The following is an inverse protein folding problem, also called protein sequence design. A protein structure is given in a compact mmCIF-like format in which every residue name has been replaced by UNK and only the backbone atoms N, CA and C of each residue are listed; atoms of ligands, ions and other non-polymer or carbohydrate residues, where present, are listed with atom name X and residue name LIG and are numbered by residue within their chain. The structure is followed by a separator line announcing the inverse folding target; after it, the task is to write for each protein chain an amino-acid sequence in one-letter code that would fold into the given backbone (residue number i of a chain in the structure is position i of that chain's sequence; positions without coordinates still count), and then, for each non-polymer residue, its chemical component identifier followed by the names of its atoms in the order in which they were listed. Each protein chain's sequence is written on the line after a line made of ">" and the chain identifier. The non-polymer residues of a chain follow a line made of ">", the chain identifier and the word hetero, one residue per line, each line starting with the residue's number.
data_IF_708390011716
#
_entry.id   IF_708390011716
#
_cell.length_a   1.000
_cell.length_b   1.000
_cell.length_c   1.000
_cell.angle_alpha   90.00
_cell.angle_beta   90.00
_cell.angle_gamma   90.00
#
_symmetry.space_group_name_H-M   'P 1'
#
loop_
_entity.id
_entity.type
_entity.pdbx_description
1 polymer ?
#
# COMPACT_ATOMS: atom_id res chain seq x y z
N UNK A 1 -9.42 0.52 20.29
CA UNK A 1 -8.46 -0.13 19.65
C UNK A 1 -7.51 0.78 18.89
N UNK A 2 -6.39 0.53 19.34
CA UNK A 2 -4.87 1.64 19.35
C UNK A 2 -4.46 1.04 18.07
N UNK A 3 -4.50 2.10 17.45
CA UNK A 3 -4.00 2.44 16.09
C UNK A 3 -2.56 2.54 16.04
N UNK A 4 -1.66 1.35 16.00
CA UNK A 4 -0.57 1.68 15.94
C UNK A 4 -0.02 2.63 14.79
N UNK A 5 0.83 3.74 15.29
CA UNK A 5 1.58 4.48 14.10
C UNK A 5 2.99 4.37 14.43
N UNK A 6 3.64 3.91 13.38
CA UNK A 6 5.05 3.84 12.97
C UNK A 6 5.43 5.38 12.75
N UNK A 7 6.52 6.31 13.70
CA UNK A 7 6.36 7.28 13.64
C UNK A 7 8.33 7.61 13.31
N UNK A 8 8.62 8.01 12.26
CA UNK A 8 9.87 8.70 11.41
C UNK A 8 10.37 10.06 11.90
N UNK A 9 11.37 10.09 12.39
CA UNK A 9 12.01 11.37 13.03
C UNK A 9 12.66 11.54 11.34
N UNK A 10 12.92 12.71 11.29
CA UNK A 10 13.19 13.03 9.81
C UNK A 10 13.50 14.83 10.25
N UNK A 11 14.68 15.46 8.94
CA UNK A 11 15.37 16.66 9.12
C UNK A 11 14.68 17.31 7.50
N UNK A 12 14.38 18.43 7.39
CA UNK A 12 13.92 18.91 5.90
C UNK A 12 15.33 19.02 5.41
N UNK A 13 15.55 18.48 4.08
CA UNK A 13 16.61 18.90 3.40
C UNK A 13 16.63 19.96 2.71
N UNK A 14 16.00 21.38 3.26
CA UNK A 14 16.44 22.63 2.66
C UNK A 14 17.26 23.23 3.99
N UNK A 15 16.15 22.95 4.90
CA UNK A 15 16.55 23.97 6.50
C UNK A 15 16.77 23.18 7.45
N UNK A 16 16.83 21.86 7.46
CA UNK A 16 17.37 21.20 8.83
C UNK A 16 16.58 20.82 9.92
N UNK A 17 14.66 21.91 9.71
CA UNK A 17 14.24 21.73 10.36
C UNK A 17 13.59 20.42 11.06
N UNK A 18 13.69 19.58 12.32
CA UNK A 18 13.14 18.45 12.50
C UNK A 18 11.27 18.76 11.92
N UNK A 19 10.96 17.00 12.20
CA UNK A 19 10.31 17.15 11.18
C UNK A 19 9.51 15.23 12.02
N UNK A 20 8.01 14.58 12.35
CA UNK A 20 7.91 13.84 12.14
C UNK A 20 7.02 13.50 11.01
N UNK A 21 7.49 11.98 10.45
CA UNK A 21 6.65 11.45 9.74
C UNK A 21 5.74 10.32 10.07
N UNK A 22 4.40 10.17 9.23
CA UNK A 22 4.12 8.73 9.42
C UNK A 22 4.66 7.74 7.97
N UNK A 23 4.65 6.13 8.48
CA UNK A 23 4.89 5.89 7.62
C UNK A 23 4.24 5.71 6.35
N UNK A 24 2.68 6.32 6.13
CA UNK A 24 1.96 6.57 5.10
C UNK A 24 2.26 7.73 3.97
N UNK A 25 3.18 8.50 4.77
CA UNK A 25 3.10 9.74 4.51
C UNK A 25 4.58 9.57 3.26
N UNK A 26 4.07 10.44 2.17
CA UNK A 26 4.90 10.68 1.13
C UNK A 26 5.13 12.62 0.54
N UNK A 27 4.49 13.24 1.26
CA UNK A 27 4.73 14.57 0.88
C UNK A 27 4.52 15.04 1.66
N UNK A 28 5.78 15.97 2.56
CA UNK A 28 6.01 16.40 3.40
C UNK A 28 6.35 18.03 2.98
N UNK A 29 5.55 19.04 4.48
CA UNK A 29 5.71 20.53 3.78
C UNK A 29 6.32 20.65 5.08
N UNK A 30 7.57 21.32 4.66
CA UNK A 30 8.47 21.95 5.99
C UNK A 30 7.41 22.70 6.97
N UNK A 31 7.26 23.25 7.93
CA UNK A 31 6.65 24.18 8.66
C UNK A 31 7.39 25.74 8.70
N UNK A 32 9.02 25.48 8.65
CA UNK A 32 9.76 26.82 8.73
C UNK A 32 9.84 27.23 7.39
N UNK A 33 10.40 26.22 6.06
CA UNK A 33 10.57 27.05 4.75
C UNK A 33 9.95 26.82 4.32
N UNK A 34 8.55 26.60 4.19
CA UNK A 34 7.46 26.16 3.01
C UNK A 34 7.64 25.31 2.11
N UNK A 35 9.05 24.67 1.69
CA UNK A 35 9.26 24.06 0.78
C UNK A 35 8.35 22.68 0.85
N UNK A 36 8.34 21.73 -0.20
CA UNK A 36 7.45 20.63 -0.37
C UNK A 36 8.13 19.80 -1.37
N UNK A 37 8.24 19.27 -0.26
CA UNK A 37 8.91 17.80 -0.91
C UNK A 37 8.25 16.34 -1.00
N UNK A 38 8.49 15.56 -2.02
CA UNK A 38 7.79 14.19 -2.18
C UNK A 38 9.12 12.77 -1.89
N UNK A 39 8.47 12.31 -0.71
CA UNK A 39 9.48 11.24 -0.55
C UNK A 39 9.69 9.75 -1.88
N UNK A 40 10.84 9.82 -2.42
CA UNK A 40 10.45 8.65 -2.97
C UNK A 40 11.47 7.35 -2.60
N UNK A 41 11.48 6.20 -3.08
CA UNK A 41 12.84 5.61 -3.02
C UNK A 41 12.80 4.45 -4.50
N UNK A 42 13.63 3.89 -5.18
CA UNK A 42 13.70 2.80 -5.92
C UNK A 42 13.40 1.46 -5.53
N UNK A 43 13.25 1.37 -4.78
CA UNK A 43 12.83 -0.13 -3.90
C UNK A 43 11.70 -0.30 -2.81
N UNK A 44 12.50 0.20 -1.90
CA UNK A 44 12.04 0.49 -0.46
C UNK A 44 12.43 0.93 0.76
N UNK A 45 11.66 1.75 1.77
CA UNK A 45 11.94 2.69 2.58
C UNK A 45 12.78 2.13 3.44
N UNK A 46 14.20 2.31 4.18
CA UNK A 46 15.34 1.56 4.87
C UNK A 46 14.96 2.28 6.25
N UNK A 47 14.31 1.95 7.11
CA UNK A 47 14.72 2.68 8.57
C UNK A 47 15.43 2.10 9.69
N UNK A 48 16.01 2.56 11.07
CA UNK A 48 16.71 2.12 11.94
C UNK A 48 16.16 2.07 13.20
N UNK A 49 15.78 1.34 14.23
CA UNK A 49 15.76 1.65 15.49
C UNK A 49 17.24 2.49 16.23
N UNK A 50 16.75 3.33 17.23
CA UNK A 50 17.89 4.17 17.83
C UNK A 50 18.40 2.95 19.09
N UNK A 51 19.66 3.20 19.57
CA UNK A 51 20.48 2.63 20.39
C UNK A 51 20.29 3.38 21.52
N UNK A 52 20.81 2.48 22.71
CA UNK A 52 21.36 3.23 23.83
C UNK A 52 22.26 2.03 24.44
N UNK A 53 23.09 1.80 23.59
CA UNK A 53 24.63 1.18 23.70
C UNK A 53 25.24 1.92 24.65
N UNK A 54 25.94 1.30 25.43
CA UNK A 54 27.30 1.84 26.06
C UNK A 54 28.23 2.51 25.75
N UNK A 55 28.83 3.40 26.03
CA UNK A 55 29.56 3.74 25.43
C UNK A 55 30.99 3.38 24.95
N UNK A 56 31.83 3.57 23.76
CA UNK A 56 32.71 2.30 23.03
C UNK A 56 32.18 1.13 22.52
N UNK A 57 30.62 0.63 22.85
CA UNK A 57 30.76 -0.73 22.10
C UNK A 57 30.09 -0.43 20.84
N UNK A 58 30.79 -1.40 19.59
CA UNK A 58 30.33 -1.14 18.20
C UNK A 58 29.11 -2.02 18.32
N UNK A 59 28.33 -1.61 17.22
CA UNK A 59 26.69 -1.58 17.06
C UNK A 59 26.95 -2.26 15.27
N UNK A 60 25.91 -3.21 15.85
CA UNK A 60 25.76 -3.95 14.74
C UNK A 60 24.35 -3.57 14.53
N UNK A 61 24.17 -3.34 13.14
CA UNK A 61 22.69 -3.38 12.89
C UNK A 61 22.03 -4.43 12.23
N UNK A 62 21.03 -5.31 12.94
CA UNK A 62 20.56 -6.08 12.21
C UNK A 62 19.36 -6.25 11.38
N UNK A 63 18.92 -6.99 9.99
CA UNK A 63 17.95 -6.68 9.18
C UNK A 63 16.78 -7.17 9.34
N UNK A 64 15.64 -6.55 9.40
CA UNK A 64 14.58 -7.37 9.68
C UNK A 64 13.38 -6.71 8.09
N UNK A 65 12.94 -7.39 7.69
CA UNK A 65 11.72 -7.53 6.88
C UNK A 65 10.65 -6.95 7.69
N UNK A 66 10.07 -5.91 7.04
CA UNK A 66 8.46 -5.82 7.88
C UNK A 66 7.78 -5.28 6.47
N UNK A 67 6.15 -6.29 6.87
CA UNK A 67 5.48 -6.88 5.91
C UNK A 67 3.88 -6.05 6.37
N UNK A 68 3.46 -5.26 5.95
CA UNK A 68 2.07 -4.47 6.09
C UNK A 68 1.22 -4.98 5.25
N UNK A 69 -0.29 -4.92 5.17
CA UNK A 69 -1.08 -4.40 4.31
C UNK A 69 -2.67 -5.75 4.05
N UNK A 70 -3.47 -5.86 3.44
CA UNK A 70 -4.05 -6.77 3.30
C UNK A 70 -4.20 -8.02 2.65
N UNK A 71 -4.31 -9.35 3.11
CA UNK A 71 -4.21 -10.35 2.68
C UNK A 71 -5.76 -10.90 2.22
N UNK A 72 -5.88 -11.52 1.15
CA UNK A 72 -7.05 -11.81 0.34
C UNK A 72 -7.01 -13.06 0.05
N UNK A 73 -8.14 -14.48 0.37
CA UNK A 73 -7.93 -15.39 -0.12
C UNK A 73 -9.58 -16.55 -0.51
N UNK A 74 -9.11 -16.75 -1.91
CA UNK A 74 -10.79 -16.85 -2.52
C UNK A 74 -10.89 -18.45 -1.86
N UNK A 75 -11.83 -18.82 -1.11
CA UNK A 75 -12.20 -20.02 -0.96
C UNK A 75 -13.70 -20.30 -1.57
N UNK A 76 -13.94 -21.58 -0.92
CA UNK A 76 -15.68 -22.28 -2.09
C UNK A 76 -16.47 -21.59 -0.35
N UNK A 77 -16.18 -20.90 0.20
CA UNK A 77 -17.40 -20.24 1.30
C UNK A 77 -17.16 -18.81 1.40
N UNK A 78 -16.54 -18.30 0.22
CA UNK A 78 -16.25 -16.90 -0.23
C UNK A 78 -14.74 -16.31 0.24
N UNK A 79 -15.00 -14.93 -0.33
CA UNK A 79 -13.38 -13.92 0.27
C UNK A 79 -13.03 -14.18 1.68
N UNK A 80 -12.24 -14.32 2.18
CA UNK A 80 -11.65 -14.21 3.88
C UNK A 80 -10.45 -13.05 3.61
N UNK A 81 -10.76 -11.72 4.02
CA UNK A 81 -9.78 -10.95 4.24
C UNK A 81 -8.99 -10.82 5.50
N UNK A 82 -8.06 -10.70 5.24
CA UNK A 82 -6.76 -10.74 6.69
C UNK A 82 -5.80 -9.33 6.57
N UNK A 83 -5.60 -8.78 7.84
CA UNK A 83 -4.45 -7.73 8.28
C UNK A 83 -3.71 -8.12 7.99
N UNK A 84 -2.16 -7.68 7.67
CA UNK A 84 -0.98 -8.56 7.99
C UNK A 84 -0.15 -7.48 8.47
N UNK A 85 0.58 -7.48 9.33
CA UNK A 85 1.60 -6.65 10.13
C UNK A 85 2.44 -7.61 10.53
N UNK A 86 3.57 -8.24 9.83
CA UNK A 86 5.08 -8.94 10.07
C UNK A 86 5.93 -8.74 10.08
N UNK A 87 6.95 -8.84 11.08
CA UNK A 87 8.43 -8.61 10.81
C UNK A 87 9.34 -10.09 11.11
N UNK A 88 10.34 -10.21 10.22
CA UNK A 88 11.15 -11.31 9.91
C UNK A 88 12.65 -11.03 9.99
N UNK A 89 13.44 -11.55 10.16
CA UNK A 89 14.97 -11.36 9.70
C UNK A 89 15.05 -11.37 8.25
N UNK A 90 15.92 -10.82 8.70
CA UNK A 90 16.42 -10.56 6.73
C UNK A 90 17.72 -11.48 6.71
N UNK A 91 18.03 -12.26 7.47
CA UNK A 91 19.50 -13.02 7.57
C UNK A 91 18.82 -13.78 8.59
N UNK A 92 18.82 -14.71 8.09
CA UNK A 92 18.42 -16.37 9.26
C UNK A 92 19.89 -16.26 10.20
N UNK A 93 19.02 -16.30 11.31
CA UNK A 93 20.54 -16.14 12.28
C UNK A 93 19.61 -16.72 13.67
N UNK A 94 20.22 -18.06 15.19
CA UNK A 94 18.74 -18.25 15.62
C UNK A 94 20.36 -17.65 17.21
N UNK A 95 20.88 -16.52 16.54
CA UNK A 95 20.94 -15.40 17.74
C UNK A 95 20.78 -13.87 17.87
N UNK A 96 19.77 -13.72 17.24
CA UNK A 96 18.89 -12.15 17.21
C UNK A 96 17.27 -12.91 16.94
N UNK A 97 16.59 -11.71 17.71
CA UNK A 97 15.43 -12.24 17.75
C UNK A 97 14.96 -12.54 16.37
N UNK A 98 13.53 -13.17 16.46
CA UNK A 98 12.68 -14.07 15.29
C UNK A 98 12.21 -12.86 14.49
N UNK A 99 11.51 -12.30 15.31
CA UNK A 99 11.04 -10.73 14.72
C UNK A 99 11.17 -9.34 15.53
N UNK A 100 10.93 -8.60 15.32
CA UNK A 100 10.68 -6.71 15.93
C UNK A 100 10.12 -6.85 17.20
N UNK A 101 9.04 -7.93 16.88
CA UNK A 101 7.40 -7.92 17.64
C UNK A 101 6.56 -6.54 17.77
N UNK A 102 6.44 -6.11 18.56
CA UNK A 102 5.96 -4.95 18.94
C UNK A 102 7.10 -3.26 18.99
N UNK A 103 7.84 -3.61 18.34
CA UNK A 103 9.21 -2.47 18.66
C UNK A 103 8.79 -1.58 17.64
N UNK A 104 8.35 -1.48 16.13
CA UNK A 104 8.29 -1.31 15.25
C UNK A 104 7.07 0.02 15.11
N UNK A 105 6.00 -0.32 16.80
CA UNK A 105 5.14 0.18 16.77
C UNK A 105 5.26 0.99 17.79
N UNK A 106 6.23 0.78 18.85
CA UNK A 106 6.17 1.79 20.19
C UNK A 106 7.25 2.74 20.22
N UNK A 107 8.47 2.35 19.07
CA UNK A 107 9.62 3.31 18.90
C UNK A 107 9.76 4.13 18.02
N UNK A 108 10.30 5.21 18.16
CA UNK A 108 10.56 6.18 16.86
C UNK A 108 11.57 5.30 15.76
N UNK A 109 11.98 5.81 14.68
CA UNK A 109 12.46 5.22 13.77
C UNK A 109 13.60 6.41 13.33
N UNK A 110 14.49 5.94 12.15
CA UNK A 110 14.82 7.04 11.54
C UNK A 110 15.51 6.52 9.99
N UNK A 111 15.56 7.13 9.42
CA UNK A 111 15.81 6.41 7.84
C UNK A 111 17.41 6.55 8.24
N UNK A 112 17.97 5.19 7.25
CA UNK A 112 19.34 4.70 7.24
C UNK A 112 19.78 6.08 6.07
N UNK A 113 21.17 6.29 6.52
CA UNK A 113 21.33 6.75 5.31
C UNK A 113 23.44 6.61 5.44
N UNK A 114 24.02 6.92 4.34
CA UNK A 114 25.61 6.69 4.07
C UNK A 114 26.47 6.91 5.58
N UNK A 115 26.00 7.94 6.66
CA UNK A 115 26.29 8.61 7.41
C UNK A 115 26.14 7.72 8.92
N UNK A 116 25.07 6.99 8.95
CA UNK A 116 24.80 6.15 10.23
C UNK A 116 25.93 5.48 10.48
N UNK A 117 26.28 5.48 11.65
CA UNK A 117 27.48 4.84 12.22
C UNK A 117 27.02 3.53 12.88
N UNK A 118 27.80 2.89 12.64
CA UNK A 118 27.94 0.96 13.22
C UNK A 118 28.14 0.49 11.68
N UNK A 119 27.96 -1.13 11.70
CA UNK A 119 27.95 -1.74 10.66
C UNK A 119 26.94 -2.54 10.44
N UNK A 120 26.32 -2.51 8.95
CA UNK A 120 25.01 -2.77 8.88
C UNK A 120 24.97 -4.22 8.27
N UNK A 121 24.34 -5.30 8.31
CA UNK A 121 24.77 -6.71 7.83
C UNK A 121 23.69 -6.76 6.65
N UNK A 122 24.25 -7.21 5.68
CA UNK A 122 23.08 -7.35 4.51
C UNK A 122 22.56 -8.04 4.66
N UNK A 123 20.60 -8.30 4.03
CA UNK A 123 20.00 -8.91 3.97
C UNK A 123 20.24 -10.35 2.65
N UNK A 124 20.24 -11.34 3.15
CA UNK A 124 20.09 -12.73 2.17
C UNK A 124 18.87 -12.91 2.11
N UNK A 125 18.00 -13.03 2.53
CA UNK A 125 16.29 -12.91 2.11
C UNK A 125 16.34 -11.94 0.80
N UNK A 126 15.84 -12.68 0.19
CA UNK A 126 15.57 -11.26 -0.83
C UNK A 126 13.95 -10.40 -0.89
N UNK A 127 13.41 -9.30 -0.99
CA UNK A 127 11.83 -9.28 -1.33
C UNK A 127 10.92 -9.97 -1.37
N UNK A 128 10.99 -10.82 -2.52
CA UNK A 128 10.49 -11.74 -3.17
C UNK A 128 10.50 -13.11 -2.75
N UNK A 129 11.29 -13.33 -2.09
CA UNK A 129 11.23 -14.50 -1.24
C UNK A 129 10.48 -14.63 -0.18
N UNK A 130 10.14 -12.49 1.10
CA UNK A 130 9.87 -12.37 2.26
C UNK A 130 7.64 -12.63 1.67
N UNK A 131 7.73 -12.07 0.09
CA UNK A 131 6.34 -12.49 -0.07
C UNK A 131 5.34 -13.74 -0.24
N UNK A 132 6.48 -14.48 -0.66
CA UNK A 132 6.30 -16.08 -0.69
C UNK A 132 6.12 -16.62 0.72
N UNK A 133 7.11 -16.26 1.49
CA UNK A 133 6.92 -16.74 3.18
C UNK A 133 5.79 -16.27 4.07
N UNK A 134 5.37 -15.04 3.64
CA UNK A 134 4.33 -14.28 4.26
C UNK A 134 2.72 -15.19 3.63
N UNK A 135 2.94 -15.60 2.37
CA UNK A 135 1.81 -15.97 2.07
C UNK A 135 1.92 -17.33 2.40
N UNK A 136 2.79 -18.04 2.41
CA UNK A 136 2.90 -19.29 3.32
C UNK A 136 2.56 -19.28 4.62
N UNK A 137 3.15 -19.05 5.61
CA UNK A 137 2.41 -18.51 7.46
C UNK A 137 1.04 -17.92 7.15
N UNK A 138 0.59 -17.23 5.68
CA UNK A 138 -1.33 -16.86 6.07
C UNK A 138 -1.99 -17.68 5.57
N UNK A 139 -1.62 -18.88 4.50
CA UNK A 139 -2.35 -19.88 4.16
C UNK A 139 -2.07 -21.33 5.03
N UNK A 140 -0.81 -21.31 5.91
CA UNK A 140 -0.93 -22.82 6.93
C UNK A 140 -1.76 -23.51 7.02
N UNK A 141 -2.60 -22.10 7.60
CA UNK A 141 -3.67 -23.03 8.59
C UNK A 141 -5.17 -22.85 7.69
N UNK A 142 -4.97 -22.35 6.36
CA UNK A 142 -6.29 -21.98 5.70
C UNK A 142 -6.70 -23.75 4.59
N UNK A 143 -7.90 -24.50 4.95
CA UNK A 143 -7.72 -25.57 4.29
C UNK A 143 -8.03 -25.05 2.74
N UNK A 144 -7.43 -26.34 2.07
CA UNK A 144 -7.71 -26.07 0.32
C UNK A 144 -9.08 -26.59 0.08
N UNK A 145 -9.43 -26.22 -1.15
CA UNK A 145 -8.83 -25.46 -2.12
C UNK A 145 -8.73 -23.90 -1.81
N UNK A 146 -7.54 -23.34 -2.22
CA UNK A 146 -7.40 -22.02 -2.56
C UNK A 146 -7.47 -21.63 -3.92
N UNK A 147 -8.43 -20.64 -4.39
CA UNK A 147 -8.79 -20.41 -6.08
C UNK A 147 -7.87 -19.26 -6.57
N UNK A 148 -7.44 -17.94 -5.20
CA UNK A 148 -6.96 -17.20 -5.85
C UNK A 148 -6.35 -16.42 -4.23
N UNK A 149 -5.47 -15.46 -4.38
CA UNK A 149 -4.85 -14.87 -3.26
C UNK A 149 -4.55 -13.30 -3.96
N UNK A 150 -4.19 -12.47 -3.40
CA UNK A 150 -3.67 -11.01 -3.32
C UNK A 150 -3.06 -10.37 -2.35
N UNK A 151 -1.97 -9.69 -2.08
CA UNK A 151 -1.70 -8.63 -1.12
C UNK A 151 -2.16 -7.27 -1.35
N UNK A 152 -3.21 -6.23 -1.13
CA UNK A 152 -3.43 -5.01 -1.10
C UNK A 152 -3.22 -4.10 -0.42
N UNK A 153 -3.02 -2.56 -0.68
CA UNK A 153 -2.18 -2.09 0.45
C UNK A 153 -1.28 -2.16 0.78
N UNK A 154 0.10 -3.24 0.48
CA UNK A 154 1.41 -3.71 0.95
C UNK A 154 2.10 -2.37 1.62
N UNK A 155 2.68 -2.19 2.28
CA UNK A 155 3.89 -1.58 2.47
C UNK A 155 5.26 -2.57 3.33
N UNK A 156 5.99 -2.57 2.08
CA UNK A 156 7.16 -3.74 2.51
C UNK A 156 8.22 -2.30 2.89
N UNK A 157 9.06 -2.58 4.11
CA UNK A 157 9.98 -1.81 4.37
C UNK A 157 11.06 -2.62 5.26
N UNK A 158 12.34 -2.33 5.35
CA UNK A 158 13.70 -2.92 6.30
C UNK A 158 13.72 -2.11 7.25
N UNK A 159 13.50 -2.78 8.58
CA UNK A 159 14.39 -2.22 9.85
C UNK A 159 15.35 -2.96 10.35
N UNK A 160 16.24 -2.05 10.34
CA UNK A 160 17.77 -2.07 11.10
C UNK A 160 17.47 -2.46 12.96
N UNK A 161 17.61 -3.44 13.49
CA UNK A 161 17.52 -3.08 14.73
C UNK A 161 19.21 -3.49 15.44
N UNK A 162 19.56 -2.35 16.24
CA UNK A 162 20.70 -2.49 16.79
C UNK A 162 21.46 -3.33 17.85
N UNK A 163 22.66 -4.15 18.01
CA UNK A 163 22.78 -5.00 18.67
C UNK A 163 24.05 -4.76 18.99
N UNK A 164 24.45 -5.18 20.22
CA UNK A 164 26.07 -5.24 20.52
C UNK A 164 26.62 -6.50 21.12
N UNK A 165 27.93 -7.09 20.80
CA UNK A 165 28.44 -8.07 21.57
C UNK A 165 29.39 -7.78 22.12
N UNK A 166 29.28 -8.86 23.24
CA UNK A 166 30.34 -9.42 24.26
C UNK A 166 30.33 -10.68 24.46
N UNK A 167 30.43 -11.56 25.45
CA UNK A 167 30.53 -12.69 25.59
C UNK A 167 28.74 -13.04 25.09
N UNK A 168 27.52 -12.57 24.90
CA UNK A 168 26.48 -12.73 24.46
C UNK A 168 25.82 -11.46 23.23
N UNK A 169 25.29 -11.94 22.61
CA UNK A 169 24.42 -10.52 22.05
C UNK A 169 23.37 -9.71 22.44
N UNK A 170 23.55 -8.46 23.04
CA UNK A 170 22.69 -7.81 23.41
C UNK A 170 21.99 -6.92 22.28
N UNK A 171 20.36 -6.85 22.42
CA UNK A 171 19.47 -5.52 22.48
C UNK A 171 20.05 -4.57 22.64
N UNK A 172 20.43 -3.53 21.95
CA UNK A 172 20.99 -2.37 21.90
C UNK A 172 20.01 -1.04 22.29
N UNK A 173 18.60 -1.36 22.29
CA UNK A 173 17.48 -0.70 22.56
C UNK A 173 17.49 -0.66 24.06
N UNK A 174 17.30 -2.10 24.59
CA UNK A 174 17.24 -2.26 26.14
C UNK A 174 18.15 -2.62 26.95
N UNK A 175 19.76 -2.74 25.83
CA UNK A 175 20.59 -3.27 26.73
C UNK A 175 20.06 -4.61 27.68
N UNK A 176 19.87 -5.60 26.89
CA UNK A 176 19.86 -6.63 27.56
C UNK A 176 20.02 -7.91 26.94
N UNK A 177 20.35 -9.16 27.14
CA UNK A 177 20.92 -10.25 26.26
C UNK A 177 19.75 -11.02 25.65
N UNK A 178 20.38 -10.87 24.56
CA UNK A 178 19.01 -11.75 23.43
C UNK A 178 19.33 -13.11 22.91
N UNK A 179 20.34 -13.82 23.52
CA UNK A 179 21.59 -14.78 23.22
C UNK A 179 21.67 -15.54 24.28
N UNK A 180 21.59 -16.50 24.10
CA UNK A 180 22.52 -17.72 25.36
C UNK A 180 23.96 -17.28 24.96
N UNK A 181 25.29 -17.50 25.67
CA UNK A 181 26.81 -17.81 25.54
C UNK A 181 26.73 -17.93 24.20
N UNK A 182 27.80 -17.31 23.28
CA UNK A 182 28.42 -17.24 21.91
C UNK A 182 29.32 -18.70 22.36
N UNK A 183 28.98 -19.66 21.29
CA UNK A 183 29.66 -20.77 20.65
C UNK A 183 31.22 -19.99 20.77
N UNK A 184 32.23 -20.83 21.18
CA UNK A 184 33.82 -19.81 20.93
C UNK A 184 33.99 -19.96 19.74
N UNK A 185 33.62 -20.51 18.95
CA UNK A 185 34.15 -20.62 17.48
C UNK A 185 33.51 -19.56 16.56
N UNK A 186 32.05 -18.75 17.15
CA UNK A 186 31.38 -17.71 16.19
C UNK A 186 31.80 -16.45 16.33
N UNK A 187 32.14 -16.00 15.80
CA UNK A 187 32.71 -14.79 15.21
C UNK A 187 32.39 -13.67 13.69
N UNK A 188 31.27 -13.18 14.90
CA UNK A 188 30.28 -12.13 14.65
C UNK A 188 30.86 -10.72 13.56
N UNK A 189 32.10 -10.79 13.16
CA UNK A 189 32.64 -9.84 12.42
C UNK A 189 32.50 -10.44 10.98
N UNK A 190 32.90 -11.82 10.83
CA UNK A 190 32.90 -11.87 9.61
C UNK A 190 31.02 -12.36 9.22
N UNK A 191 30.34 -11.85 9.61
CA UNK A 191 28.52 -11.46 8.90
C UNK A 191 29.28 -10.52 7.94
N UNK A 192 28.45 -10.65 6.92
CA UNK A 192 28.43 -10.06 5.44
C UNK A 192 27.51 -8.56 6.20
N UNK A 193 28.61 -7.78 5.83
CA UNK A 193 27.95 -6.10 6.58
C UNK A 193 29.08 -4.87 5.94
N UNK A 194 28.22 -4.08 6.20
CA UNK A 194 29.45 -2.68 6.33
C UNK A 194 28.75 -1.15 6.16
N UNK A 195 29.20 -0.35 6.03
CA UNK A 195 28.18 0.73 5.93
C UNK A 195 27.01 0.74 5.09
N UNK A 196 25.51 1.38 4.92
CA UNK A 196 24.81 1.29 4.34
C UNK A 196 24.98 2.09 3.01
N UNK A 197 24.85 1.65 2.27
CA UNK A 197 24.89 2.31 0.73
C UNK A 197 23.15 2.50 -0.01
N UNK A 198 22.56 3.33 0.91
CA UNK A 198 21.01 3.73 0.97
C UNK A 198 20.98 5.14 1.54
N UNK A 199 20.30 6.09 0.66
CA UNK A 199 19.38 7.49 1.05
C UNK A 199 18.42 7.47 1.01
N UNK A 200 17.20 7.88 1.50
CA UNK A 200 16.15 8.49 0.91
C UNK A 200 16.19 9.31 0.01
N UNK A 201 15.63 9.99 -1.33
CA UNK A 201 15.58 10.71 -2.16
C UNK A 201 13.88 11.58 -2.25
N UNK A 202 14.09 12.84 -2.75
CA UNK A 202 13.37 13.76 -2.60
C UNK A 202 12.83 14.38 -4.07
N UNK A 203 11.81 14.10 -4.48
CA UNK A 203 11.24 15.43 -5.69
C UNK A 203 10.73 16.24 -5.05
N UNK A 204 11.15 17.37 -5.76
CA UNK A 204 10.24 18.98 -5.52
C UNK A 204 9.08 18.61 -5.67
N UNK A 205 7.65 19.08 -4.89
CA UNK A 205 6.21 18.51 -5.41
C UNK A 205 6.13 20.47 -6.57
N UNK A 206 6.93 19.82 -7.41
CA UNK A 206 6.27 20.94 -8.74
C UNK A 206 5.84 20.10 -9.80
N UNK A 207 4.76 20.92 -10.70
CA UNK A 207 3.95 20.35 -12.07
C UNK A 207 4.87 19.90 -12.82
N UNK A 208 5.74 19.01 -13.39
CA UNK A 208 6.65 18.79 -14.73
C UNK A 208 5.76 19.67 -16.17
N UNK A 209 4.25 20.03 -15.87
CA UNK A 209 4.18 20.14 -17.13
C UNK A 209 4.24 21.97 -16.97
N UNK A 210 4.09 22.45 -15.92
CA UNK A 210 3.65 24.05 -15.75
C UNK A 210 4.66 25.02 -14.74
N UNK A 211 5.64 23.93 -14.10
CA UNK A 211 6.47 24.42 -12.66
C UNK A 211 5.48 25.35 -11.65
N UNK A 212 4.01 24.87 -11.56
CA UNK A 212 3.42 24.99 -10.40
C UNK A 212 3.64 23.98 -8.97
N UNK A 213 3.11 24.30 -8.43
CA UNK A 213 3.46 23.86 -7.21
C UNK A 213 2.20 22.69 -7.07
N UNK A 214 2.28 21.35 -7.06
CA UNK A 214 1.71 20.19 -6.41
C UNK A 214 0.86 20.31 -5.12
N UNK A 215 -0.68 19.84 -5.37
CA UNK A 215 -1.04 20.00 -4.00
C UNK A 215 -1.83 18.22 -3.79
N UNK A 216 -1.48 18.06 -2.55
CA UNK A 216 -2.32 16.47 -1.71
C UNK A 216 -2.24 17.08 -0.65
N UNK A 217 -2.49 15.79 0.32
CA UNK A 217 -2.42 15.33 1.30
C UNK A 217 -1.35 14.88 1.70
N UNK A 218 -0.33 14.84 3.17
CA UNK A 218 0.60 13.71 3.39
C UNK A 218 0.66 12.80 2.84
N UNK A 219 -0.25 11.89 3.18
CA UNK A 219 -0.16 10.70 2.56
C UNK A 219 -0.87 9.88 0.94
N UNK A 220 -0.80 11.51 0.26
CA UNK A 220 -1.29 11.15 -1.07
C UNK A 220 -0.24 10.82 -2.23
N UNK A 221 -0.50 9.80 -2.98
CA UNK A 221 -0.07 8.98 -3.86
C UNK A 221 -0.08 10.14 -5.08
N UNK A 222 -1.26 10.68 -5.40
CA UNK A 222 -1.53 11.65 -6.42
C UNK A 222 -1.37 12.89 -6.09
N UNK A 223 -0.90 13.59 -7.01
CA UNK A 223 -0.80 15.18 -6.69
C UNK A 223 -1.58 16.01 -7.61
N UNK A 224 -2.02 16.89 -7.51
CA UNK A 224 -3.01 17.96 -8.17
C UNK A 224 -2.33 19.43 -8.60
N UNK A 225 -2.24 19.56 -9.81
CA UNK A 225 -1.69 20.86 -10.10
C UNK A 225 -2.97 21.79 -10.74
N UNK A 226 -3.47 22.73 -9.78
CA UNK A 226 -4.62 23.82 -9.88
C UNK A 226 -4.42 24.69 -10.88
N UNK A 227 -3.45 24.91 -11.42
CA UNK A 227 -3.24 25.63 -12.59
C UNK A 227 -3.48 25.26 -13.70
N UNK A 228 -3.04 24.18 -14.39
CA UNK A 228 -3.11 23.59 -15.86
C UNK A 228 -4.20 22.61 -15.66
N UNK A 229 -4.82 22.27 -14.35
CA UNK A 229 -5.63 21.23 -14.43
C UNK A 229 -5.17 19.84 -15.11
N UNK A 230 -4.39 19.25 -13.29
CA UNK A 230 -3.51 17.97 -14.01
C UNK A 230 -3.39 17.21 -12.68
N UNK A 231 -3.32 15.97 -13.18
CA UNK A 231 -2.91 15.16 -11.80
C UNK A 231 -1.88 14.24 -12.14
N UNK A 232 -0.60 13.87 -11.34
CA UNK A 232 0.46 13.39 -11.35
C UNK A 232 0.72 12.17 -10.26
N UNK A 233 1.06 11.47 -10.26
CA UNK A 233 1.64 10.33 -9.83
C UNK A 233 3.38 10.05 -9.76
N UNK A 234 3.68 9.44 -8.47
CA UNK A 234 4.99 9.05 -9.02
C UNK A 234 5.12 7.71 -9.54
N UNK A 235 6.37 7.51 -10.18
CA UNK A 235 7.13 6.72 -10.73
C UNK A 235 8.45 6.47 -11.03
N UNK A 236 8.69 5.66 -9.71
CA UNK A 236 9.89 5.71 -8.90
C UNK A 236 10.68 6.90 -9.15
N UNK A 237 11.67 7.79 -10.07
CA UNK A 237 11.76 9.25 -9.60
C UNK A 237 11.70 10.29 -10.51
N UNK A 238 10.23 10.02 -10.89
CA UNK A 238 9.76 11.00 -11.42
C UNK A 238 8.14 11.11 -11.46
N UNK A 239 7.42 12.16 -11.49
CA UNK A 239 6.22 11.90 -12.18
C UNK A 239 5.42 11.97 -13.73
N UNK A 240 4.60 10.65 -13.02
CA UNK A 240 3.69 10.86 -14.39
C UNK A 240 2.73 10.96 -14.08
N UNK A 241 2.29 11.76 -15.59
CA UNK A 241 0.15 12.49 -15.73
C UNK A 241 -0.50 11.15 -15.92
N UNK A 242 -1.59 11.36 -14.95
CA UNK A 242 -2.95 9.96 -14.86
C UNK A 242 -3.94 10.96 -15.73
N UNK A 243 -5.06 10.04 -16.59
CA UNK A 243 -5.74 9.92 -17.17
C UNK A 243 -6.36 10.37 -15.46
N UNK A 244 -7.43 11.26 -15.57
CA UNK A 244 -8.68 11.27 -15.06
C UNK A 244 -9.78 12.03 -14.94
N UNK A 245 -10.82 12.05 -14.25
CA UNK A 245 -12.59 12.41 -14.22
C UNK A 245 -13.34 12.37 -13.01
N UNK A 246 -14.14 13.86 -13.22
CA UNK A 246 -15.32 12.88 -12.37
C UNK A 246 -16.64 13.16 -13.16
N UNK A 247 -17.51 11.96 -11.91
CA UNK A 247 -18.87 12.52 -11.90
C UNK A 247 -19.38 13.29 -11.83
N UNK A 248 -20.48 14.16 -12.12
CA UNK A 248 -20.88 15.28 -11.92
C UNK A 248 -21.73 14.77 -10.36
N UNK A 249 -22.10 15.81 -9.66
CA UNK A 249 -22.85 15.85 -8.52
C UNK A 249 -24.12 16.84 -8.69
N UNK A 250 -25.53 16.33 -8.21
CA UNK A 250 -26.58 17.27 -8.03
C UNK A 250 -26.44 17.86 -6.97
N UNK A 251 -25.51 17.44 -5.46
CA UNK A 251 -25.66 18.27 -4.45
C UNK A 251 -24.41 18.81 -4.33
N UNK A 252 -24.11 20.15 -3.88
CA UNK A 252 -23.38 21.13 -3.81
C UNK A 252 -22.73 20.76 -2.73
N UNK A 253 -22.60 19.56 -1.42
CA UNK A 253 -21.63 19.43 -0.54
C UNK A 253 -21.44 18.33 -0.83
N UNK A 254 -21.14 17.44 -1.58
CA UNK A 254 -20.33 16.45 -2.10
C UNK A 254 -18.95 16.24 -1.88
N UNK A 255 -18.53 14.97 -1.64
CA UNK A 255 -16.73 14.61 -1.15
C UNK A 255 -16.92 13.54 -2.27
N UNK A 256 -15.30 14.00 -3.01
CA UNK A 256 -15.61 13.15 -4.24
C UNK A 256 -14.18 11.71 -3.59
N UNK A 257 -14.88 10.66 -4.01
CA UNK A 257 -13.68 9.44 -3.83
C UNK A 257 -13.27 9.21 -4.92
N UNK A 258 -12.00 9.00 -5.00
CA UNK A 258 -11.35 8.30 -6.61
C UNK A 258 -11.10 6.86 -5.89
N UNK A 259 -11.72 6.22 -7.83
CA UNK A 259 -11.66 4.81 -7.69
C UNK A 259 -10.15 4.78 -8.91
N UNK A 260 -9.86 3.52 -9.26
CA UNK A 260 -9.51 3.15 -10.25
C UNK A 260 -10.48 2.75 -11.08
N UNK A 261 -10.40 3.12 -12.46
CA UNK A 261 -11.28 2.29 -13.33
C UNK A 261 -10.16 1.90 -14.64
N UNK A 262 -10.18 0.69 -14.27
CA UNK A 262 -9.53 -0.42 -15.02
C UNK A 262 -10.01 -1.07 -16.31
N UNK A 263 -9.47 -0.86 -17.64
CA UNK A 263 -10.14 -2.08 -18.73
C UNK A 263 -8.73 -2.74 -18.62
N UNK A 264 -9.38 -4.14 -18.87
CA UNK A 264 -8.27 -5.31 -18.97
C UNK A 264 -8.59 -6.46 -19.93
N UNK A 265 -7.40 -6.98 -20.36
CA UNK A 265 -7.57 -8.21 -20.87
C UNK A 265 -7.94 -9.56 -20.23
N UNK A 266 -9.06 -10.12 -20.25
CA UNK A 266 -9.01 -11.38 -19.16
C UNK A 266 -8.87 -12.82 -20.20
N UNK A 267 -8.20 -13.77 -20.04
CA UNK A 267 -8.17 -14.85 -20.98
C UNK A 267 -8.75 -15.94 -19.97
N UNK A 268 -8.91 -17.21 -20.02
CA UNK A 268 -9.55 -18.26 -19.53
C UNK A 268 -11.06 -17.88 -19.45
N UNK A 269 -11.81 -16.85 -19.62
CA UNK A 269 -13.46 -16.32 -19.81
C UNK A 269 -13.28 -15.62 -20.79
N UNK A 270 -14.72 -15.45 -21.12
CA UNK A 270 -15.22 -14.51 -22.09
C UNK A 270 -16.22 -13.53 -21.02
N UNK A 271 -14.94 -11.93 -21.25
CA UNK A 271 -15.22 -10.98 -20.02
C UNK A 271 -14.89 -9.55 -20.90
N UNK A 272 -15.26 -9.38 -22.08
CA UNK A 272 -14.78 -8.05 -22.93
C UNK A 272 -15.87 -6.62 -22.67
N UNK A 273 -16.99 -7.39 -22.32
CA UNK A 273 -18.40 -6.85 -22.25
C UNK A 273 -19.50 -6.43 -21.35
N UNK A 274 -20.38 -5.83 -21.22
CA UNK A 274 -21.12 -5.29 -20.62
C UNK A 274 -22.05 -6.91 -20.89
N UNK A 275 -22.45 -7.47 -22.27
CA UNK A 275 -23.17 -8.56 -22.32
C UNK A 275 -22.69 -10.20 -21.92
N UNK A 276 -21.07 -10.19 -21.91
CA UNK A 276 -20.08 -10.58 -21.07
C UNK A 276 -20.29 -10.59 -19.59
N UNK A 277 -20.68 -9.40 -18.71
CA UNK A 277 -20.59 -9.55 -17.51
C UNK A 277 -21.72 -9.64 -16.90
N UNK A 278 -22.65 -10.01 -17.64
CA UNK A 278 -24.52 -10.09 -17.29
C UNK A 278 -24.00 -11.65 -17.04
N UNK A 279 -23.55 -12.51 -18.03
CA UNK A 279 -23.20 -13.90 -18.36
C UNK A 279 -22.31 -14.63 -17.17
N UNK A 280 -21.30 -14.12 -16.66
CA UNK A 280 -20.25 -14.42 -16.03
C UNK A 280 -20.93 -14.00 -14.74
N UNK A 281 -21.20 -13.19 -14.06
CA UNK A 281 -21.98 -12.58 -13.10
C UNK A 281 -23.30 -13.39 -12.79
N UNK A 282 -23.83 -14.11 -13.59
CA UNK A 282 -25.48 -14.85 -13.88
C UNK A 282 -26.33 -13.67 -13.08
N UNK A 283 -26.25 -12.59 -13.59
CA UNK A 283 -27.44 -11.20 -13.26
C UNK A 283 -28.33 -11.89 -13.98
N UNK A 284 -29.55 -11.08 -12.89
CA UNK A 284 -31.24 -11.04 -13.12
C UNK A 284 -31.48 -10.24 -14.23
N UNK A 285 -30.89 -10.54 -15.49
CA UNK A 285 -30.90 -9.40 -16.49
C UNK A 285 -31.39 -10.23 -18.30
N UNK A 286 -31.47 -9.65 -18.84
CA UNK A 286 -31.66 -10.28 -20.31
C UNK A 286 -31.19 -9.53 -21.13
N UNK A 287 -29.81 -10.35 -21.91
CA UNK A 287 -28.61 -9.19 -22.58
C UNK A 287 -29.53 -8.76 -23.64
N UNK A 288 -29.17 -6.97 -23.87
CA UNK A 288 -30.15 -6.64 -24.75
C UNK A 288 -29.14 -5.99 -25.89
N UNK A 289 -29.56 -5.57 -27.31
CA UNK A 289 -28.74 -5.34 -28.27
C UNK A 289 -28.12 -4.08 -28.10
N UNK A 290 -26.98 -4.12 -27.83
CA UNK A 290 -25.07 -3.24 -28.10
C UNK A 290 -24.88 -3.09 -26.32
N UNK A 291 -24.84 -4.13 -25.88
CA UNK A 291 -24.75 -4.55 -24.55
C UNK A 291 -23.50 -5.22 -24.45
N UNK A 292 -23.19 -5.54 -25.84
CA UNK A 292 -21.78 -6.34 -26.58
C UNK A 292 -21.09 -5.37 -26.90
N UNK A 293 -21.38 -4.10 -27.17
CA UNK A 293 -20.19 -3.18 -27.94
C UNK A 293 -20.09 -1.96 -26.24
N UNK A 294 -20.68 -2.15 -25.58
CA UNK A 294 -20.26 -1.71 -24.14
C UNK A 294 -19.28 -2.09 -23.38
N UNK A 295 -17.82 -1.60 -23.55
CA UNK A 295 -17.20 -2.46 -22.73
C UNK A 295 -16.97 -2.58 -21.63
N UNK A 296 -16.34 -3.97 -20.94
CA UNK A 296 -16.38 -4.28 -19.53
C UNK A 296 -14.91 -3.45 -18.89
N UNK A 297 -15.80 -2.87 -17.76
CA UNK A 297 -14.18 -1.90 -16.96
C UNK A 297 -14.35 -2.98 -15.34
N UNK A 298 -13.42 -2.91 -14.54
CA UNK A 298 -13.00 -3.72 -13.44
C UNK A 298 -13.44 -1.84 -12.68
N UNK A 299 -13.72 -1.76 -11.51
CA UNK A 299 -13.36 -0.66 -10.62
C UNK A 299 -12.69 -0.90 -9.10
N UNK A 300 -12.12 0.02 -8.66
CA UNK A 300 -11.31 -0.67 -7.37
C UNK A 300 -11.48 0.98 -6.86
N UNK A 301 -11.43 0.97 -5.24
CA UNK A 301 -10.71 2.25 -4.26
C UNK A 301 -9.65 2.61 -4.94
N UNK A 302 -9.17 3.79 -5.13
CA UNK A 302 -8.13 4.16 -5.41
C UNK A 302 -7.70 4.93 -3.98
N UNK A 303 -8.26 4.64 -2.67
CA UNK A 303 -7.65 5.00 -1.18
C UNK A 303 -7.90 3.33 -0.30
N UNK A 304 -7.56 4.16 0.62
CA UNK A 304 -7.23 2.69 1.76
C UNK A 304 -8.52 2.81 2.46
N UNK A 305 -9.60 1.37 2.48
CA UNK A 305 -10.40 1.56 3.76
C UNK A 305 -10.27 0.08 4.06
N UNK A 306 -10.96 -0.26 5.02
CA UNK A 306 -10.83 -2.00 5.49
C UNK A 306 -10.78 -2.61 4.62
N UNK A 307 -10.50 -3.49 4.69
CA UNK A 307 -10.12 -5.18 3.25
C UNK A 307 -11.46 -5.28 3.09
N UNK A 308 -13.08 -5.59 4.17
CA UNK A 308 -14.34 -6.35 3.55
C UNK A 308 -14.92 -5.06 2.43
N UNK A 309 -14.74 -3.94 3.10
CA UNK A 309 -15.32 -2.47 2.32
C UNK A 309 -14.54 -2.24 1.22
N UNK A 310 -13.37 -2.35 1.14
CA UNK A 310 -12.64 -2.29 -0.23
C UNK A 310 -12.81 -3.43 -1.69
N UNK A 311 -13.60 -5.23 -0.74
CA UNK A 311 -14.02 -5.69 -1.73
C UNK A 311 -15.57 -5.49 -1.89
N UNK A 312 -16.68 -5.04 -1.30
CA UNK A 312 -17.26 -4.34 -1.20
C UNK A 312 -17.57 -3.41 -2.37
N UNK A 313 -17.17 -2.40 -2.37
CA UNK A 313 -16.89 -1.42 -3.26
C UNK A 313 -16.09 -2.06 -4.59
N UNK A 314 -15.16 -2.37 -4.46
CA UNK A 314 -14.50 -2.93 -5.63
C UNK A 314 -16.09 -3.67 -6.84
N UNK A 315 -16.59 -4.55 -5.91
CA UNK A 315 -17.43 -5.38 -6.44
C UNK A 315 -19.12 -4.44 -6.94
N UNK A 316 -19.39 -4.16 -6.24
CA UNK A 316 -20.51 -2.72 -6.64
C UNK A 316 -19.97 -2.69 -7.35
N UNK A 317 -19.23 -1.60 -7.37
CA UNK A 317 -19.00 -0.43 -8.75
C UNK A 317 -18.48 -1.11 -9.98
N UNK A 318 -17.79 -2.74 -10.00
CA UNK A 318 -17.73 -3.01 -10.92
C UNK A 318 -19.16 -4.21 -11.82
N UNK A 319 -19.92 -4.71 -10.49
CA UNK A 319 -21.15 -5.06 -11.21
C UNK A 319 -22.01 -3.89 -11.80
N UNK A 320 -22.33 -2.71 -11.30
CA UNK A 320 -22.66 -1.55 -11.48
C UNK A 320 -22.56 -0.75 -12.97
N UNK A 321 -21.06 -1.24 -13.64
CA UNK A 321 -20.82 -0.43 -14.36
C UNK A 321 -21.02 0.90 -14.83
N UNK A 322 -20.67 2.20 -14.00
CA UNK A 322 -20.72 3.50 -13.61
C UNK A 322 -21.18 4.24 -15.06
N UNK A 323 -21.20 5.52 -15.74
CA UNK A 323 -22.07 5.76 -17.00
C UNK A 323 -20.50 6.32 -17.61
N UNK A 324 -20.22 6.40 -18.70
CA UNK A 324 -18.55 6.77 -19.26
C UNK A 324 -19.07 8.72 -19.31
N UNK A 325 -19.43 9.40 -19.33
CA UNK A 325 -19.71 10.83 -19.11
C UNK A 325 -18.88 10.90 -17.71
N UNK A 326 -17.96 11.56 -17.96
CA UNK A 326 -16.57 11.75 -16.87
C UNK A 326 -16.14 13.33 -17.59
N UNK A 327 -16.15 14.11 -16.49
CA UNK A 327 -15.62 15.25 -17.21
C UNK A 327 -14.37 15.49 -16.67
N UNK A 328 -13.00 15.52 -17.64
CA UNK A 328 -11.98 15.16 -17.72
C UNK A 328 -10.96 16.11 -16.83
N UNK A 329 -11.40 16.80 -15.69
CA UNK A 329 -11.12 17.83 -15.08
C UNK A 329 -11.33 17.20 -13.66
N UNK A 330 -10.11 18.38 -12.36
CA UNK A 330 -10.96 17.92 -10.89
C UNK A 330 -12.22 18.33 -11.13
N UNK A 331 -12.85 17.84 -9.77
CA UNK A 331 -13.91 18.28 -9.00
C UNK A 331 -13.71 19.28 -8.11
N UNK A 332 -14.77 20.58 -8.16
CA UNK A 332 -14.68 21.66 -7.34
C UNK A 332 -15.05 20.76 -5.78
N UNK A 333 -14.88 21.34 -4.69
CA UNK A 333 -15.05 21.07 -3.42
C UNK A 333 -13.77 19.60 -2.70
N UNK A 334 -14.47 18.92 -1.83
CA UNK A 334 -13.84 17.81 -0.58
C UNK A 334 -13.49 17.13 -2.23
N UNK A 335 -11.67 16.89 -1.73
CA UNK A 335 -11.72 15.28 -2.64
C UNK A 335 -10.73 14.56 -1.19
N UNK A 336 -11.40 13.22 -1.79
CA UNK A 336 -10.33 11.96 -0.55
C UNK A 336 -9.21 12.19 -1.28
N UNK A 337 -8.00 11.81 -0.43
CA UNK A 337 -6.80 11.51 -1.42
C UNK A 337 -6.43 10.20 -1.97
N UNK A 338 -5.54 10.06 -3.32
CA UNK A 338 -5.48 8.82 -3.65
C UNK A 338 -4.46 8.41 -2.43
N UNK A 339 -4.34 7.04 -2.16
CA UNK A 339 -3.67 6.95 -1.13
C UNK A 339 -3.42 4.94 -0.93
N UNK A 340 -3.95 4.36 -2.12
CA UNK A 340 -3.43 3.12 -2.86
C UNK A 340 -2.74 3.56 -3.97
N UNK A 341 -2.10 2.71 -4.32
CA UNK A 341 -1.04 2.16 -5.19
C UNK A 341 -2.08 1.62 -6.57
N UNK A 342 -1.89 1.86 -8.01
CA UNK A 342 -2.05 1.52 -8.75
C UNK A 342 -2.17 -0.09 -8.73
N UNK A 343 -0.54 -0.33 -9.15
CA UNK A 343 -0.43 -2.04 -8.75
C UNK A 343 -1.30 -2.64 -7.82
N UNK A 344 -1.33 -2.22 -6.55
CA UNK A 344 -2.69 -2.79 -5.70
C UNK A 344 -3.79 -3.35 -6.59
N UNK A 345 -4.39 -2.07 -6.86
CA UNK A 345 -5.57 -1.64 -7.75
C UNK A 345 -5.66 -2.96 -9.03
N UNK A 346 -4.52 -3.18 -9.71
CA UNK A 346 -3.77 -4.06 -10.51
C UNK A 346 -4.01 -5.86 -9.54
N UNK A 347 -3.83 -5.90 -8.89
CA UNK A 347 -3.56 -6.95 -8.64
C UNK A 347 -4.58 -7.60 -7.82
N UNK A 348 -5.54 -6.82 -7.59
CA UNK A 348 -6.98 -7.01 -6.90
C UNK A 348 -8.19 -7.65 -7.94
N UNK A 349 -7.34 -7.78 -8.96
CA UNK A 349 -8.47 -7.66 -10.12
C UNK A 349 -8.95 -9.15 -9.89
N UNK A 350 -8.56 -10.37 -10.09
CA UNK A 350 -8.48 -11.72 -10.03
C UNK A 350 -9.54 -12.06 -8.67
N UNK A 351 -9.34 -10.98 -7.17
CA UNK A 351 -9.70 -11.54 -6.12
C UNK A 351 -11.30 -10.53 -6.57
N UNK A 352 -11.42 -9.52 -7.18
CA UNK A 352 -12.53 -9.11 -7.50
C UNK A 352 -13.48 -9.50 -8.48
N UNK A 353 -12.69 -10.09 -9.25
CA UNK A 353 -13.71 -11.28 -10.35
C UNK A 353 -14.07 -12.28 -9.18
N UNK A 354 -13.18 -12.82 -8.76
CA UNK A 354 -13.51 -13.91 -7.38
C UNK A 354 -15.13 -13.98 -6.59
N UNK A 355 -15.07 -12.27 -6.48
CA UNK A 355 -16.46 -11.87 -5.71
C UNK A 355 -17.66 -11.81 -6.51
N UNK A 356 -17.18 -12.13 -7.36
CA UNK A 356 -19.08 -11.98 -8.59
C UNK A 356 -19.14 -12.82 -9.36
N UNK A 357 -17.57 -13.95 -9.78
CA UNK A 357 -18.40 -15.11 -10.74
C UNK A 357 -19.09 -16.02 -10.10
N UNK A 358 -19.95 -16.44 -11.26
CA UNK A 358 -20.66 -17.38 -10.78
C UNK A 358 -21.06 -18.34 -11.95
N UNK A 359 -21.52 -19.63 -11.66
CA UNK A 359 -21.73 -20.13 -10.44
C UNK A 359 -20.77 -20.25 -9.88
N UNK A 360 -20.67 -20.92 -8.34
CA UNK A 360 -18.71 -20.85 -7.77
C UNK A 360 -18.34 -21.95 -7.84
N UNK A 361 -18.98 -22.85 -8.71
CA UNK A 361 -18.28 -23.89 -9.49
C UNK A 361 -17.12 -23.25 -10.28
N UNK A 362 -17.05 -22.20 -10.55
CA UNK A 362 -16.45 -21.42 -11.87
C UNK A 362 -15.59 -20.83 -10.95
N UNK A 363 -15.16 -20.39 -9.17
CA UNK A 363 -14.27 -20.57 -8.81
C UNK A 363 -12.63 -21.13 -9.11
N UNK A 364 -12.72 -22.31 -9.63
CA UNK A 364 -12.06 -23.18 -9.70
C UNK A 364 -11.36 -23.09 -11.25
N UNK A 365 -12.05 -22.12 -11.88
CA UNK A 365 -11.02 -21.70 -13.28
C UNK A 365 -10.36 -20.55 -13.00
N UNK A 366 -10.17 -20.09 -11.86
CA UNK A 366 -9.27 -18.71 -11.59
C UNK A 366 -7.59 -18.81 -11.32
N UNK A 367 -7.29 -20.31 -11.20
CA UNK A 367 -6.19 -20.23 -11.39
C UNK A 367 -5.65 -20.13 -13.14
N UNK A 368 -6.84 -20.59 -13.79
CA UNK A 368 -6.62 -20.59 -15.72
C UNK A 368 -6.84 -19.16 -16.28
N UNK A 369 -7.04 -17.99 -15.18
CA UNK A 369 -7.40 -16.82 -16.45
C UNK A 369 -6.61 -15.90 -15.35
N UNK A 370 -6.10 -15.63 -16.81
CA UNK A 370 -5.14 -14.29 -16.50
C UNK A 370 -5.99 -12.93 -16.69
N UNK A 371 -5.50 -11.89 -15.52
CA UNK A 371 -6.05 -10.46 -15.93
C UNK A 371 -4.85 -9.37 -16.61
N UNK A 372 -4.70 -8.96 -17.58
CA UNK A 372 -3.61 -7.88 -17.84
C UNK A 372 -4.71 -6.56 -18.15
N UNK A 373 -4.24 -5.81 -17.20
CA UNK A 373 -4.49 -4.34 -17.36
C UNK A 373 -4.21 -3.65 -18.62
N UNK A 374 -4.93 -2.89 -19.63
CA UNK A 374 -4.28 -2.25 -20.93
C UNK A 374 -4.45 -0.74 -20.51
N UNK A 375 -5.49 -0.27 -20.06
CA UNK A 375 -5.37 1.32 -19.18
C UNK A 375 -6.45 1.12 -18.06
N UNK A 376 -5.69 2.25 -17.12
CA UNK A 376 -5.74 2.91 -15.69
C UNK A 376 -6.06 4.32 -15.74
N UNK A 377 -7.51 4.58 -15.27
CA UNK A 377 -8.24 5.91 -15.16
C UNK A 377 -8.39 6.34 -13.94
N UNK A 378 -7.96 7.51 -13.01
CA UNK A 378 -8.42 7.67 -11.69
C UNK A 378 -9.87 8.49 -12.16
N UNK A 379 -10.78 8.00 -11.60
CA UNK A 379 -12.22 8.79 -11.69
C UNK A 379 -12.69 9.10 -9.98
N UNK A 380 -12.88 10.31 -9.44
CA UNK A 380 -14.00 10.71 -8.48
C UNK A 380 -15.20 10.53 -8.50
N UNK A 381 -15.84 9.65 -7.71
CA UNK A 381 -17.33 9.85 -7.53
C UNK A 381 -17.86 10.68 -6.69
N UNK A 382 -18.90 10.97 -7.03
CA UNK A 382 -19.53 11.98 -5.73
C UNK A 382 -19.89 11.28 -4.57
N UNK A 383 -19.65 11.37 -3.57
CA UNK A 383 -20.87 10.89 -1.88
C UNK A 383 -21.29 11.94 -1.63
N UNK A 384 -22.61 11.97 -0.99
CA UNK A 384 -23.54 12.39 -0.38
C UNK A 384 -23.02 12.50 0.74
N UNK A 385 -23.05 13.59 1.99
CA UNK A 385 -22.87 13.64 3.10
C UNK A 385 -24.25 13.59 4.18
N UNK A 386 -24.24 13.18 5.29
CA UNK A 386 -25.59 13.49 6.73
C UNK A 386 -24.22 13.29 7.25
N UNK A 387 -25.15 13.40 8.47
CA UNK A 387 -23.83 14.15 9.63
C UNK A 387 -23.17 12.61 10.16
N UNK A 388 -22.93 11.39 9.72
CA UNK A 388 -22.48 10.28 9.92
C UNK A 388 -22.28 9.41 8.99
N UNK A 389 -22.45 9.58 8.23
CA UNK A 389 -22.34 8.81 6.75
C UNK A 389 -22.55 9.49 5.95
N UNK A 390 -21.43 8.71 4.69
CA UNK A 390 -21.03 8.90 3.40
C UNK A 390 -21.47 7.54 2.27
N UNK A 391 -22.54 8.42 1.54
CA UNK A 391 -23.09 7.31 0.95
C UNK A 391 -23.14 7.69 -0.84
N UNK A 392 -22.94 6.97 -1.77
CA UNK A 392 -23.62 7.21 -3.19
C UNK A 392 -24.58 5.71 -3.23
N UNK A 393 -25.43 6.32 -3.40
CA UNK A 393 -27.13 5.33 -3.52
C UNK A 393 -27.29 5.16 -4.94
N UNK A 394 -26.77 5.10 -5.83
CA UNK A 394 -26.59 5.31 -7.59
C UNK A 394 -25.79 4.03 -7.56
N UNK A 395 -24.63 3.37 -6.91
CA UNK A 395 -23.73 2.51 -6.57
C UNK A 395 -23.78 1.62 -5.09
N UNK A 396 -24.89 1.57 -4.61
CA UNK A 396 -25.26 1.32 -3.35
C UNK A 396 -23.73 1.30 -2.51
N UNK A 397 -22.96 2.29 -2.41
CA UNK A 397 -21.47 2.44 -1.28
C UNK A 397 -22.06 3.50 -0.37
N UNK A 398 -21.26 2.75 0.76
CA UNK A 398 -21.43 3.30 2.29
C UNK A 398 -20.50 3.49 2.89
N UNK A 399 -20.30 4.60 3.79
CA UNK A 399 -18.69 4.14 4.67
C UNK A 399 -19.00 5.65 5.69
N UNK A 400 -18.00 5.75 6.38
CA UNK A 400 -18.57 6.58 7.36
C UNK A 400 -16.84 7.14 7.62
N UNK A 401 -16.63 8.92 7.90
CA UNK A 401 -15.10 9.46 8.13
C UNK A 401 -14.25 8.98 9.24
N UNK A 402 -15.17 8.21 10.30
CA UNK A 402 -14.35 7.41 11.46
C UNK A 402 -13.59 6.31 10.76
N UNK A 403 -14.31 5.76 9.67
CA UNK A 403 -14.09 4.19 9.07
C UNK A 403 -12.41 4.46 7.89
N UNK A 404 -12.77 5.95 7.63
CA UNK A 404 -11.82 6.39 6.60
C UNK A 404 -10.45 6.96 7.09
N UNK A 405 -10.75 7.35 8.22
CA UNK A 405 -9.70 7.72 8.87
C UNK A 405 -8.53 6.66 9.91
N UNK A 406 -9.57 5.50 10.36
CA UNK A 406 -9.02 4.80 10.92
C UNK A 406 -8.49 3.65 9.80
N UNK A 407 -8.69 3.72 8.56
CA UNK A 407 -7.95 2.76 7.41
C UNK A 407 -6.55 3.60 6.92
N UNK A 408 -7.08 4.55 7.02
CA UNK A 408 -5.68 5.71 6.76
C UNK A 408 -4.34 5.04 7.18
N UNK A 409 -4.30 4.08 8.28
CA UNK A 409 -3.34 3.37 9.17
C UNK A 409 -3.51 1.96 8.67
N UNK A 410 -4.03 1.36 7.82
CA UNK A 410 -4.13 0.14 7.36
C UNK A 410 -3.02 -0.37 6.26
#
# INVERSE_FOLDING_TARGET
>A
MNVSRLLIEHQCPQCGAPATLEETERLFTCPFCRVRSYLVTRDYFRYLLQHAAPAGKPIIFFPYWRFKGSFFVSLPGGIKPRIVDVSQQAVPSPLFPVSLGLRSQTLKLRFVSPESDGVFLKPKVSSKDLRRVAEDMFTASIPEPLFAKAFIGETLSQIYSPFYVTDKVFDAVLNRPVSCALPENLDISRMEGGKPNWRIEFLPALCPNCGWDLQGERNALALSCKNCNSLWMNRGMTFDRLEFGFFPSETKDSIYFPFYRIQADVSGITLGSYADLVKVANMAKVVQKGWEDKPFRFWTPAFKIRPQDFLFFSRNLTLSQPPEEEIPQLPEGEILPVTMPMEDAVESLKINLASFIKPPKMLQALDRIDINARSVALVYVPFEKTANELFQPAFNLRTTKTLLEYAKHL
#
